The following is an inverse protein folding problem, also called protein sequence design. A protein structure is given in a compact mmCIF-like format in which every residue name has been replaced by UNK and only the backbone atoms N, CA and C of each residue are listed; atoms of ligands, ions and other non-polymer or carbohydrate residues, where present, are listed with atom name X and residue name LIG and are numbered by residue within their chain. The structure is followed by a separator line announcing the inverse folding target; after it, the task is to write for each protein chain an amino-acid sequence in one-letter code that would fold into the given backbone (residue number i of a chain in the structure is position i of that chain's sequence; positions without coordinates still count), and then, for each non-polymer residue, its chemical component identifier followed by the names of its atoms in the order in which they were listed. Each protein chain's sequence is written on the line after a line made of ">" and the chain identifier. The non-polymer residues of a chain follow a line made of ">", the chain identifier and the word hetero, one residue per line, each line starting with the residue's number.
data_IF_503554147970
#
_entry.id   IF_503554147970
#
_cell.length_a   1.000
_cell.length_b   1.000
_cell.length_c   1.000
_cell.angle_alpha   90.00
_cell.angle_beta   90.00
_cell.angle_gamma   90.00
#
_symmetry.space_group_name_H-M   'P 1'
#
loop_
_entity.id
_entity.type
_entity.pdbx_description
1 polymer ?
#
# COMPACT_ATOMS: atom_id res chain seq x y z
N UNK A 1 -1.97 -13.62 15.48
CA UNK A 1 -2.74 -12.98 14.27
C UNK A 1 -4.45 -12.89 13.35
N UNK A 2 -5.41 -12.81 13.40
CA UNK A 2 -6.82 -12.63 12.90
C UNK A 2 -7.28 -11.62 12.83
N UNK A 3 -8.44 -11.84 11.76
CA UNK A 3 -8.92 -11.54 10.88
C UNK A 3 -10.26 -11.39 11.27
N UNK A 4 -11.20 -10.42 12.25
CA UNK A 4 -12.66 -10.01 12.51
C UNK A 4 -13.32 -9.45 11.31
N UNK A 5 -14.66 -9.92 11.00
CA UNK A 5 -15.64 -9.16 10.15
C UNK A 5 -16.31 -8.22 10.86
N UNK A 6 -16.69 -7.71 11.13
CA UNK A 6 -17.40 -6.77 11.65
C UNK A 6 -18.73 -6.29 10.54
N UNK A 7 -18.73 -6.03 9.85
CA UNK A 7 -20.33 -5.42 9.18
C UNK A 7 -19.77 -5.64 7.65
N UNK A 8 -20.79 -5.38 6.95
CA UNK A 8 -20.74 -5.85 5.46
C UNK A 8 -22.01 -4.71 5.16
N UNK A 9 -21.81 -3.79 4.00
CA UNK A 9 -22.87 -3.10 3.26
C UNK A 9 -23.49 -3.72 2.84
N UNK A 10 -24.92 -3.54 2.96
CA UNK A 10 -26.38 -4.29 2.18
C UNK A 10 -26.49 -3.79 0.78
N UNK A 11 -25.83 -3.13 0.08
CA UNK A 11 -25.90 -2.51 -1.21
C UNK A 11 -24.69 -2.49 -1.93
N UNK A 12 -23.48 -2.68 -1.30
CA UNK A 12 -22.44 -3.23 -2.02
C UNK A 12 -21.41 -4.50 -1.63
N UNK A 13 -20.45 -4.76 -2.04
CA UNK A 13 -19.11 -5.73 -1.13
C UNK A 13 -18.30 -4.63 -0.52
N UNK A 14 -18.62 -3.69 0.11
CA UNK A 14 -17.82 -2.98 1.04
C UNK A 14 -18.41 -3.78 2.42
N UNK A 15 -16.90 -3.73 3.24
CA UNK A 15 -17.47 -4.20 4.08
C UNK A 15 -15.78 -3.43 5.31
N UNK A 16 -16.25 -3.52 6.55
CA UNK A 16 -15.54 -3.48 7.63
C UNK A 16 -14.81 -4.49 8.66
N UNK A 17 -13.84 -4.47 8.56
CA UNK A 17 -13.82 -5.66 9.63
C UNK A 17 -12.68 -5.05 11.02
N UNK A 18 -11.41 -6.07 11.10
CA UNK A 18 -10.48 -5.86 12.57
C UNK A 18 -9.55 -6.55 11.99
N UNK A 19 -8.52 -6.52 11.87
CA UNK A 19 -7.20 -7.31 11.57
C UNK A 19 -6.22 -7.11 12.72
N UNK A 20 -5.85 -8.08 13.65
CA UNK A 20 -5.17 -8.38 14.93
C UNK A 20 -3.66 -8.81 14.45
N UNK A 21 -2.57 -8.02 15.01
CA UNK A 21 -1.61 -8.03 14.52
C UNK A 21 -0.95 -7.86 16.08
N UNK A 22 -0.24 -8.20 16.44
CA UNK A 22 1.14 -8.33 18.27
C UNK A 22 1.13 -6.77 18.60
N UNK A 23 1.59 -5.57 17.18
CA UNK A 23 1.94 -4.06 17.48
C UNK A 23 0.14 -3.33 17.39
N UNK A 24 -0.87 -3.83 16.28
CA UNK A 24 -2.08 -3.17 16.42
C UNK A 24 -2.81 -4.21 16.02
N UNK A 25 -4.23 -3.25 16.45
CA UNK A 25 -5.58 -3.77 15.96
C UNK A 25 -5.62 -2.68 14.65
N UNK A 26 -5.87 -3.21 13.43
CA UNK A 26 -5.91 -2.56 12.40
C UNK A 26 -7.61 -2.26 11.83
N UNK A 27 -7.90 -1.20 11.78
CA UNK A 27 -9.25 -0.63 11.78
C UNK A 27 -9.73 -1.13 9.63
N UNK A 28 -9.89 -2.03 9.21
CA UNK A 28 -10.39 -2.04 7.28
C UNK A 28 -11.74 -1.45 7.06
N UNK A 29 -11.64 -0.66 6.50
CA UNK A 29 -10.68 -0.47 5.27
C UNK A 29 -9.79 0.14 5.80
N UNK A 30 -8.22 -0.17 5.36
CA UNK A 30 -7.23 0.74 5.99
C UNK A 30 -6.40 1.40 4.63
N UNK A 31 -5.91 2.80 4.47
CA UNK A 31 -4.84 2.94 4.04
C UNK A 31 -3.26 3.05 4.36
N UNK A 32 -2.24 2.52 4.20
CA UNK A 32 -1.12 2.60 4.68
C UNK A 32 0.02 3.13 4.01
N UNK A 33 0.26 4.17 5.06
CA UNK A 33 2.08 5.23 4.49
C UNK A 33 2.64 4.64 3.94
N UNK A 34 3.31 4.77 2.49
CA UNK A 34 4.63 4.52 2.37
C UNK A 34 6.22 4.39 2.88
N UNK A 35 6.23 4.12 3.73
CA UNK A 35 7.47 4.16 4.40
C UNK A 35 8.95 3.31 3.96
N UNK A 36 9.38 3.36 2.63
CA UNK A 36 10.32 2.92 1.34
C UNK A 36 11.73 2.66 2.07
N UNK A 37 12.53 3.55 2.91
CA UNK A 37 13.65 3.17 3.27
C UNK A 37 13.27 3.21 5.06
N UNK A 38 12.45 3.14 5.88
CA UNK A 38 11.76 3.01 7.05
C UNK A 38 11.50 4.45 7.51
N UNK A 39 11.01 5.57 6.39
CA UNK A 39 10.64 6.75 6.29
C UNK A 39 9.34 6.87 5.28
N UNK A 40 8.25 7.26 6.23
CA UNK A 40 7.83 8.24 5.65
C UNK A 40 8.32 9.37 4.70
N UNK A 41 7.73 9.37 3.44
CA UNK A 41 8.54 10.74 2.93
C UNK A 41 8.49 12.07 3.81
N UNK A 42 9.25 12.95 4.14
CA UNK A 42 8.79 14.33 4.81
C UNK A 42 7.81 14.21 5.84
N UNK A 43 7.65 13.12 6.44
CA UNK A 43 6.85 13.51 7.49
C UNK A 43 7.30 12.60 8.86
N UNK A 44 7.32 12.83 9.89
CA UNK A 44 8.10 12.02 11.35
C UNK A 44 7.06 11.33 11.88
N UNK A 45 7.75 10.46 12.47
CA UNK A 45 6.49 9.27 13.17
C UNK A 45 6.10 9.53 14.19
N UNK A 46 6.37 10.62 14.60
CA UNK A 46 5.26 11.35 16.30
C UNK A 46 4.22 11.97 15.15
N UNK A 47 4.03 12.59 14.20
CA UNK A 47 3.10 13.14 13.13
C UNK A 47 2.23 11.93 12.46
N UNK A 48 2.96 10.51 11.93
CA UNK A 48 2.20 9.92 11.68
C UNK A 48 1.30 9.01 12.85
N UNK A 49 1.65 8.81 13.97
CA UNK A 49 1.02 8.51 15.09
C UNK A 49 0.03 9.33 15.70
N UNK A 50 0.13 10.58 15.86
CA UNK A 50 -0.93 11.16 16.60
C UNK A 50 -1.41 12.77 15.91
N UNK A 51 -1.01 12.84 14.93
CA UNK A 51 -1.84 14.04 14.34
C UNK A 51 -2.35 13.13 12.69
N UNK A 52 -1.64 12.06 12.12
CA UNK A 52 -2.45 11.09 11.13
C UNK A 52 -3.25 9.93 11.36
N UNK A 53 -3.08 9.27 12.81
CA UNK A 53 -3.23 8.65 13.25
C UNK A 53 -3.07 6.79 12.48
N UNK A 54 -2.21 6.80 11.31
CA UNK A 54 -1.76 5.45 10.58
C UNK A 54 -1.50 4.76 11.91
N UNK A 55 -2.57 3.53 11.39
CA UNK A 55 -2.25 2.22 12.23
C UNK A 55 -1.06 1.35 11.59
N UNK A 56 -0.86 1.31 10.66
CA UNK A 56 0.26 0.35 10.16
C UNK A 56 0.83 0.94 8.65
N UNK A 57 1.99 1.14 8.34
CA UNK A 57 2.49 1.55 7.64
C UNK A 57 3.45 0.32 6.54
N UNK A 58 3.80 0.87 5.44
CA UNK A 58 4.62 -0.29 4.39
C UNK A 58 6.03 0.10 4.15
N UNK A 59 7.12 -0.70 4.43
CA UNK A 59 8.26 -0.94 4.47
C UNK A 59 8.48 -1.73 2.98
N UNK A 60 9.68 -1.46 2.05
CA UNK A 60 10.23 -2.19 0.92
C UNK A 60 11.20 -2.59 0.94
N UNK A 61 11.27 -3.72 1.20
CA UNK A 61 12.08 -5.05 1.75
C UNK A 61 13.23 -4.71 0.54
N UNK A 62 13.09 -4.65 -0.83
CA UNK A 62 14.11 -4.38 -1.92
C UNK A 62 15.29 -3.17 -1.25
N UNK A 63 14.30 -1.75 -0.73
CA UNK A 63 15.07 -0.72 -0.12
C UNK A 63 15.96 -0.88 1.18
N UNK A 64 15.36 -1.85 2.14
CA UNK A 64 16.19 -2.04 3.39
C UNK A 64 16.83 -3.11 3.30
N UNK A 65 16.61 -3.99 2.93
CA UNK A 65 18.23 -5.16 2.42
C UNK A 65 19.21 -4.13 1.55
N UNK A 66 18.85 -3.09 0.46
CA UNK A 66 19.94 -2.95 0.12
C UNK A 66 20.47 -1.56 1.07
N UNK A 67 19.62 -0.83 1.74
CA UNK A 67 20.52 0.15 2.67
C UNK A 67 19.10 0.30 3.51
N UNK A 68 19.53 0.41 4.85
CA UNK A 68 20.66 -0.27 5.79
C UNK A 68 21.46 -0.61 5.25
N UNK A 69 20.96 -1.98 4.78
CA UNK A 69 21.14 -3.20 4.86
C UNK A 69 20.72 -4.50 5.92
N UNK A 70 20.90 -5.59 6.04
CA UNK A 70 20.10 -6.33 7.10
C UNK A 70 20.91 -6.10 8.76
N UNK A 71 22.28 -6.29 8.41
CA UNK A 71 22.91 -6.38 9.58
C UNK A 71 22.79 -5.23 10.49
N UNK A 72 22.57 -4.35 10.01
CA UNK A 72 22.03 -3.10 10.43
C UNK A 72 20.43 -2.94 11.55
N UNK A 73 19.58 -3.51 10.79
CA UNK A 73 18.33 -3.47 10.74
C UNK A 73 18.01 -4.82 12.21
N UNK A 74 19.25 -5.87 11.86
CA UNK A 74 19.05 -7.12 12.78
C UNK A 74 19.83 -6.62 14.22
N UNK A 75 21.07 -5.94 14.18
CA UNK A 75 21.64 -5.20 15.27
C UNK A 75 20.85 -4.73 16.31
N UNK A 76 19.94 -3.37 15.57
CA UNK A 76 18.82 -2.16 16.06
C UNK A 76 17.77 -3.39 16.75
N UNK A 77 17.75 -4.98 16.14
CA UNK A 77 16.31 -4.99 17.35
C UNK A 77 15.38 -5.67 16.24
N UNK A 78 15.34 -5.25 15.01
CA UNK A 78 13.92 -5.57 13.80
C UNK A 78 13.95 -3.60 13.19
N UNK A 79 12.77 -3.46 11.90
CA UNK A 79 12.58 -2.75 12.01
C UNK A 79 12.11 -1.53 13.02
N UNK A 80 11.07 -2.24 13.41
CA UNK A 80 10.76 -1.51 14.32
C UNK A 80 11.26 -0.71 15.51
N UNK A 81 12.28 -1.19 15.97
CA UNK A 81 12.60 -0.60 17.00
C UNK A 81 14.39 0.28 16.27
N UNK A 82 14.51 0.12 15.31
CA UNK A 82 15.46 0.67 14.43
C UNK A 82 14.44 2.24 14.04
N UNK A 83 13.38 2.48 13.62
CA UNK A 83 12.73 3.21 13.37
C UNK A 83 12.00 4.41 14.28
N UNK A 84 12.02 3.63 15.49
CA UNK A 84 10.94 4.15 17.16
C UNK A 84 9.39 4.29 16.34
N UNK A 85 9.35 2.61 16.03
CA UNK A 85 7.42 2.87 15.40
C UNK A 85 7.69 1.63 16.11
N UNK A 86 6.19 1.56 16.75
CA UNK A 86 5.87 0.62 17.76
C UNK A 86 3.93 0.34 17.09
N UNK A 87 3.92 0.63 16.43
CA UNK A 87 2.89 0.13 15.42
C UNK A 87 2.46 -0.62 14.00
N UNK A 88 2.04 -1.83 13.71
CA UNK A 88 1.83 -2.70 12.51
C UNK A 88 2.89 -2.02 11.74
N UNK A 89 3.53 -3.11 10.98
CA UNK A 89 4.65 -2.88 9.81
C UNK A 89 4.25 -3.82 8.46
N UNK A 90 3.70 -3.53 7.28
CA UNK A 90 3.66 -4.29 6.31
C UNK A 90 5.12 -3.98 5.59
N UNK A 91 5.82 -4.99 5.01
CA UNK A 91 6.47 -5.10 4.28
C UNK A 91 5.99 -5.92 2.67
N UNK A 92 6.70 -5.38 1.56
CA UNK A 92 5.96 -5.80 -0.16
C UNK A 92 7.32 -6.90 0.32
N UNK A 93 7.62 -7.77 -1.01
CA UNK A 93 8.69 -8.72 -1.50
C UNK A 93 9.75 -8.29 -2.10
N UNK A 94 9.93 -7.14 -2.19
CA UNK A 94 11.14 -6.67 -3.44
C UNK A 94 10.65 -6.65 -5.13
N UNK A 95 9.98 -7.73 -4.85
CA UNK A 95 9.75 -8.27 -6.73
C UNK A 95 9.80 -7.05 -7.68
N UNK A 96 8.30 -5.83 -7.15
CA UNK A 96 7.97 -4.90 -7.51
C UNK A 96 9.64 -4.08 -8.21
N UNK A 97 10.46 -3.72 -7.08
CA UNK A 97 11.75 -2.65 -7.17
C UNK A 97 12.42 -3.33 -8.00
N UNK A 98 12.75 -4.67 -8.25
CA UNK A 98 13.13 -5.44 -9.19
C UNK A 98 13.38 -5.46 -10.40
N UNK A 99 11.68 -5.37 -10.70
CA UNK A 99 11.33 -5.55 -11.78
C UNK A 99 11.51 -3.85 -12.33
N UNK A 100 10.94 -2.60 -11.72
CA UNK A 100 11.06 -1.27 -12.01
C UNK A 100 12.60 -1.03 -11.73
N UNK A 101 13.54 -1.36 -11.29
CA UNK A 101 14.47 -0.40 -10.89
C UNK A 101 15.68 -1.22 -11.70
N UNK A 102 15.80 -2.21 -11.64
CA UNK A 102 16.76 -3.06 -12.08
C UNK A 102 16.78 -3.15 -13.66
N UNK A 103 17.77 -2.22 -13.93
CA UNK A 103 17.64 -2.23 -15.94
C UNK A 103 18.56 -3.38 -16.40
N UNK A 104 18.99 -4.25 -15.59
CA UNK A 104 19.74 -6.06 -16.46
C UNK A 104 18.87 -6.87 -15.06
N UNK A 105 17.18 -7.30 -14.95
CA UNK A 105 17.21 -8.52 -14.75
C UNK A 105 16.96 -9.93 -15.59
N UNK A 106 17.27 -10.69 -14.68
CA UNK A 106 16.93 -12.00 -15.11
C UNK A 106 15.86 -13.03 -14.23
N UNK A 107 15.03 -13.52 -14.40
CA UNK A 107 14.28 -14.43 -13.37
C UNK A 107 14.36 -15.83 -14.06
N UNK A 108 14.35 -16.61 -13.31
CA UNK A 108 14.30 -18.00 -13.27
C UNK A 108 13.60 -19.26 -12.80
N UNK A 109 13.51 -20.06 -12.56
CA UNK A 109 12.84 -21.20 -11.54
C UNK A 109 13.43 -20.79 -9.99
N UNK A 110 14.57 -20.61 -10.02
CA UNK A 110 15.30 -20.21 -8.73
C UNK A 110 14.89 -18.64 -7.64
N UNK A 111 14.68 -17.53 -8.74
CA UNK A 111 14.55 -16.37 -8.32
C UNK A 111 14.93 -15.20 -9.11
N UNK A 112 14.92 -14.30 -8.65
CA UNK A 112 15.30 -12.97 -9.62
C UNK A 112 16.66 -12.64 -9.13
N UNK A 113 17.50 -12.39 -10.19
CA UNK A 113 18.97 -12.01 -10.00
C UNK A 113 18.51 -10.33 -10.97
N UNK A 114 19.60 -10.25 -9.77
CA UNK A 114 19.51 -8.34 -10.39
C UNK A 114 20.81 -7.79 -10.18
N UNK A 115 20.99 -6.21 -10.23
CA UNK A 115 22.01 -5.10 -9.99
C UNK A 115 21.59 -4.52 -9.05
N UNK A 116 22.36 -4.08 -7.95
CA UNK A 116 21.88 -3.11 -7.18
C UNK A 116 21.64 -1.52 -8.09
N UNK A 117 21.12 -0.71 -7.71
CA UNK A 117 20.78 0.87 -8.30
C UNK A 117 21.73 1.74 -7.38
N UNK A 118 21.95 1.32 -6.83
CA UNK A 118 23.06 1.58 -5.39
C UNK A 118 24.78 2.06 -6.00
N UNK A 119 25.13 0.76 -6.28
CA UNK A 119 26.24 0.00 -6.39
C UNK A 119 26.61 -0.14 -7.54
N UNK A 120 26.24 -1.22 -7.97
CA UNK A 120 25.77 -2.12 -9.13
C UNK A 120 26.10 -3.71 -8.95
N UNK A 121 26.08 -3.66 -7.29
CA UNK A 121 26.22 -5.01 -7.29
C UNK A 121 25.75 -6.10 -7.83
N UNK A 122 25.47 -7.09 -7.53
CA UNK A 122 25.11 -8.67 -8.61
C UNK A 122 24.11 -9.21 -6.88
N UNK A 123 23.10 -9.21 -7.27
CA UNK A 123 21.79 -9.97 -6.09
C UNK A 123 20.85 -10.94 -6.60
N UNK A 124 20.36 -12.07 -5.76
CA UNK A 124 19.25 -12.36 -5.89
C UNK A 124 18.42 -12.83 -4.90
N UNK A 125 17.11 -12.42 -5.40
CA UNK A 125 15.95 -12.91 -4.75
C UNK A 125 15.57 -13.99 -4.72
N UNK A 126 15.58 -15.24 -4.00
CA UNK A 126 14.78 -16.07 -4.09
C UNK A 126 13.60 -16.64 -3.04
N UNK A 127 12.72 -16.85 -3.14
CA UNK A 127 11.23 -17.09 -2.28
C UNK A 127 11.62 -17.21 -0.54
N UNK A 128 12.55 -18.07 -0.45
CA UNK A 128 12.99 -18.64 0.68
C UNK A 128 13.90 -17.32 0.90
N UNK A 129 15.27 -16.59 0.39
CA UNK A 129 15.73 -15.82 1.36
C UNK A 129 14.89 -14.27 1.59
N UNK A 130 13.79 -14.14 0.37
CA UNK A 130 13.12 -12.93 0.54
C UNK A 130 12.23 -13.04 2.22
N UNK A 131 12.00 -14.30 2.28
CA UNK A 131 11.46 -14.67 3.80
C UNK A 131 12.14 -14.04 4.82
N UNK A 132 13.45 -14.41 4.71
CA UNK A 132 14.56 -14.26 5.97
C UNK A 132 14.61 -12.87 5.81
N UNK A 133 14.86 -12.34 5.07
CA UNK A 133 14.84 -10.75 4.75
C UNK A 133 13.93 -10.12 5.58
N UNK A 134 12.61 -10.86 5.34
CA UNK A 134 11.03 -9.99 6.32
C UNK A 134 11.68 -10.31 7.68
N UNK A 135 11.90 -11.42 7.68
CA UNK A 135 12.22 -12.53 9.41
C UNK A 135 13.28 -11.43 10.20
N UNK A 136 14.23 -10.97 9.08
CA UNK A 136 15.40 -9.73 9.92
C UNK A 136 14.49 -8.85 9.97
N UNK A 137 13.66 -8.28 9.13
CA UNK A 137 13.52 -6.54 8.95
C UNK A 137 12.14 -7.05 10.66
N UNK A 138 11.65 -8.03 10.54
CA UNK A 138 10.63 -8.19 11.46
C UNK A 138 9.00 -7.61 11.48
N UNK A 139 8.81 -7.26 10.20
CA UNK A 139 7.55 -7.01 9.68
C UNK A 139 6.44 -7.68 10.35
N UNK A 140 4.96 -7.32 10.91
CA UNK A 140 3.73 -8.07 11.20
C UNK A 140 3.15 -8.96 10.13
N UNK A 141 3.23 -8.26 9.08
CA UNK A 141 3.03 -9.08 7.55
C UNK A 141 4.10 -8.72 6.75
N UNK A 142 4.29 -9.95 6.03
CA UNK A 142 5.42 -10.09 4.65
C UNK A 142 4.31 -10.67 3.84
N UNK A 143 5.00 -10.07 2.43
CA UNK A 143 4.60 -10.08 1.24
C UNK A 143 5.06 -11.48 0.33
N UNK A 144 4.68 -12.36 -0.16
CA UNK A 144 5.13 -13.52 -1.04
C UNK A 144 5.74 -12.80 -2.22
N UNK A 145 7.43 -13.27 -2.87
CA UNK A 145 7.92 -13.12 -3.76
C UNK A 145 6.78 -13.52 -5.51
N UNK A 146 6.84 -12.46 -5.63
CA UNK A 146 6.34 -12.22 -7.02
C UNK A 146 6.67 -11.93 -8.13
N UNK A 147 6.45 -11.92 -9.45
CA UNK A 147 6.45 -11.27 -10.57
C UNK A 147 5.13 -10.31 -10.79
N UNK A 148 5.38 -9.22 -10.87
CA UNK A 148 4.60 -7.89 -11.49
C UNK A 148 4.80 -7.75 -12.65
N UNK A 149 3.48 -8.39 -13.76
CA UNK A 149 4.19 -7.94 -15.21
C UNK A 149 3.76 -6.56 -16.07
N UNK A 150 4.20 -5.98 -16.62
CA UNK A 150 4.05 -4.35 -17.34
C UNK A 150 2.70 -4.62 -17.82
N UNK A 151 2.22 -3.35 -17.91
CA UNK A 151 0.91 -3.31 -19.01
C UNK A 151 1.16 -2.33 -20.23
N UNK A 152 1.17 -3.10 -21.35
CA UNK A 152 0.24 -4.20 -21.80
C UNK A 152 1.12 -5.16 -21.54
N UNK A 153 0.60 -6.17 -21.40
CA UNK A 153 1.66 -7.61 -21.73
C UNK A 153 1.06 -8.61 -22.44
N UNK A 154 1.64 -9.18 -23.18
CA UNK A 154 0.86 -10.50 -23.75
C UNK A 154 0.46 -11.46 -23.08
N UNK A 155 -0.73 -12.23 -23.36
CA UNK A 155 -1.15 -13.57 -23.02
C UNK A 155 -0.24 -14.18 -22.38
N UNK A 156 0.40 -15.15 -23.34
CA UNK A 156 1.83 -15.80 -23.22
C UNK A 156 2.68 -15.63 -22.03
N UNK A 157 3.42 -14.45 -21.86
CA UNK A 157 3.68 -13.62 -21.74
C UNK A 157 3.49 -13.45 -19.24
N UNK A 158 2.43 -13.46 -19.60
CA UNK A 158 1.17 -13.06 -18.56
C UNK A 158 1.13 -14.79 -17.82
N UNK A 159 0.68 -15.54 -18.78
CA UNK A 159 0.33 -16.74 -18.30
C UNK A 159 1.54 -17.55 -17.68
N UNK A 160 3.05 -17.47 -18.54
CA UNK A 160 4.25 -18.19 -18.05
C UNK A 160 5.37 -17.52 -16.84
N UNK A 161 4.74 -15.48 -16.51
CA UNK A 161 5.41 -14.89 -15.48
C UNK A 161 3.69 -15.39 -14.54
N UNK A 162 2.58 -15.69 -14.10
CA UNK A 162 1.58 -16.65 -13.75
C UNK A 162 2.36 -17.84 -13.26
N UNK A 163 2.68 -18.63 -13.92
CA UNK A 163 3.13 -20.21 -13.55
C UNK A 163 5.13 -19.80 -12.38
N UNK A 164 5.13 -18.98 -13.12
CA UNK A 164 6.45 -18.65 -11.80
C UNK A 164 6.37 -18.32 -10.63
N UNK A 165 5.55 -16.88 -10.37
CA UNK A 165 5.17 -16.68 -9.27
C UNK A 165 3.98 -17.38 -8.37
N UNK A 166 3.42 -18.14 -8.88
CA UNK A 166 3.11 -19.74 -8.28
C UNK A 166 4.26 -20.86 -7.63
N UNK A 167 5.07 -21.10 -8.16
CA UNK A 167 6.29 -22.09 -7.93
C UNK A 167 6.61 -21.33 -7.28
N UNK A 168 7.15 -19.88 -7.09
CA UNK A 168 8.20 -19.37 -5.84
C UNK A 168 7.09 -18.90 -4.84
N UNK A 169 5.85 -18.91 -4.69
CA UNK A 169 4.80 -19.10 -3.85
C UNK A 169 4.58 -20.19 -2.90
N UNK A 170 5.12 -21.71 -3.54
CA UNK A 170 4.65 -22.65 -3.24
C UNK A 170 6.17 -23.00 -2.26
N UNK A 171 7.35 -22.39 -2.75
CA UNK A 171 8.74 -22.63 -2.16
C UNK A 171 8.89 -21.80 -0.81
N UNK A 172 7.96 -20.52 -0.97
CA UNK A 172 8.35 -20.00 -0.18
C UNK A 172 7.24 -19.84 0.98
N UNK A 173 6.29 -20.86 0.64
CA UNK A 173 5.13 -21.05 1.83
C UNK A 173 5.55 -22.34 2.58
N UNK A 174 6.41 -22.80 2.09
CA UNK A 174 7.03 -24.34 2.46
C UNK A 174 8.33 -23.54 3.54
N UNK A 175 9.11 -22.63 3.16
CA UNK A 175 9.97 -21.96 3.79
C UNK A 175 9.58 -21.04 4.72
N UNK A 176 8.27 -20.57 4.43
CA UNK A 176 8.07 -19.76 5.97
C UNK A 176 7.69 -20.85 7.02
N UNK A 177 6.67 -21.72 6.74
CA UNK A 177 6.74 -22.57 7.52
C UNK A 177 7.23 -23.09 8.61
N UNK A 178 8.63 -23.63 7.98
CA UNK A 178 9.94 -23.80 8.64
C UNK A 178 10.78 -22.72 9.07
N UNK A 179 10.23 -21.83 9.34
CA UNK A 179 11.26 -20.58 10.02
C UNK A 179 9.95 -19.94 10.90
N UNK A 180 11.15 -19.07 11.88
CA UNK A 180 10.25 -18.61 13.13
C UNK A 180 10.05 -16.98 12.96
N UNK A 181 9.91 -15.79 13.59
CA UNK A 181 10.20 -14.47 13.95
C UNK A 181 11.31 -14.66 14.66
N UNK A 182 12.12 -13.46 14.62
CA UNK A 182 13.06 -13.07 15.21
C UNK A 182 13.01 -12.20 16.68
N UNK A 183 12.04 -11.89 16.43
CA UNK A 183 11.44 -10.50 17.70
C UNK A 183 10.26 -10.68 18.82
N UNK A 184 9.76 -11.97 18.61
CA UNK A 184 8.97 -12.45 19.58
C UNK A 184 7.65 -11.90 19.24
N UNK A 185 7.00 -11.25 18.39
CA UNK A 185 5.74 -11.39 17.91
C UNK A 185 5.65 -11.94 16.21
N UNK A 186 4.42 -12.20 16.25
CA UNK A 186 4.22 -13.04 15.23
C UNK A 186 4.25 -12.06 13.96
N UNK A 187 4.52 -13.12 12.65
CA UNK A 187 4.63 -12.32 11.20
C UNK A 187 3.59 -13.28 10.46
N UNK A 188 2.45 -12.85 10.04
CA UNK A 188 1.83 -13.12 8.61
C UNK A 188 2.63 -13.25 7.40
N UNK A 189 2.40 -14.20 6.61
CA UNK A 189 2.84 -14.50 4.99
C UNK A 189 1.62 -14.10 3.88
N UNK A 190 1.41 -13.25 3.13
CA UNK A 190 0.44 -13.15 2.28
C UNK A 190 0.42 -13.55 1.32
N UNK A 191 0.25 -14.14 0.12
CA UNK A 191 -0.09 -14.75 -0.79
C UNK A 191 -0.46 -13.21 -1.98
N UNK A 192 -0.11 -13.40 -3.14
CA UNK A 192 -0.18 -12.29 -4.46
C UNK A 192 -0.98 -13.38 -5.09
N UNK A 193 -2.23 -12.28 -5.39
CA UNK A 193 -2.72 -13.32 -7.16
C UNK A 193 -2.13 -12.14 -8.04
N UNK A 194 -1.74 -12.63 -9.42
CA UNK A 194 -1.30 -12.39 -10.23
C UNK A 194 -2.26 -12.49 -11.40
N UNK A 195 -2.16 -12.09 -12.76
CA UNK A 195 -2.66 -12.38 -14.20
C UNK A 195 -3.10 -11.16 -14.76
N UNK A 196 -2.33 -10.31 -14.85
CA UNK A 196 -2.11 -8.92 -15.68
C UNK A 196 -3.81 -8.94 -15.62
N UNK A 197 -4.41 -8.70 -16.90
CA UNK A 197 -5.31 -8.22 -17.13
C UNK A 197 -6.45 -9.04 -17.67
N UNK A 198 -6.12 -10.79 -17.55
CA UNK A 198 -6.67 -11.86 -18.33
C UNK A 198 -7.33 -12.38 -17.22
N UNK A 199 -9.08 -12.39 -17.29
CA UNK A 199 -9.83 -13.10 -16.28
C UNK A 199 -9.56 -14.41 -15.82
N UNK A 200 -9.47 -15.19 -16.80
CA UNK A 200 -8.94 -16.63 -16.66
C UNK A 200 -7.89 -17.05 -15.90
N UNK A 201 -6.51 -15.95 -16.14
CA UNK A 201 -5.04 -16.29 -15.24
C UNK A 201 -5.47 -15.71 -13.77
N UNK A 202 -6.43 -14.78 -13.98
CA UNK A 202 -6.83 -13.90 -12.44
C UNK A 202 -7.32 -15.16 -11.53
N UNK A 203 -8.37 -15.29 -11.91
CA UNK A 203 -9.38 -16.82 -11.31
C UNK A 203 -8.44 -18.02 -11.10
N UNK A 204 -7.69 -18.50 -11.96
CA UNK A 204 -6.77 -19.39 -11.91
C UNK A 204 -5.89 -18.84 -10.76
N UNK A 205 -5.53 -18.30 -10.49
CA UNK A 205 -4.63 -17.26 -9.85
C UNK A 205 -5.22 -17.46 -8.34
N UNK A 206 -6.43 -16.86 -7.92
CA UNK A 206 -7.13 -16.53 -6.60
C UNK A 206 -7.36 -18.21 -6.46
N UNK A 207 -8.02 -18.77 -7.26
CA UNK A 207 -8.20 -20.20 -7.14
C UNK A 207 -6.76 -20.99 -6.16
N UNK A 208 -5.25 -20.67 -7.10
CA UNK A 208 -4.17 -21.30 -6.63
C UNK A 208 -3.98 -20.72 -5.19
N UNK A 209 -3.93 -19.47 -5.06
CA UNK A 209 -3.46 -18.65 -3.94
C UNK A 209 -4.26 -19.28 -2.64
N UNK A 210 -5.59 -19.42 -2.62
CA UNK A 210 -6.70 -19.37 -1.65
C UNK A 210 -6.72 -20.95 -1.48
N UNK A 211 -5.64 -22.00 -1.70
CA UNK A 211 -5.53 -23.30 -1.12
C UNK A 211 -4.21 -22.80 -0.06
N UNK A 212 -4.19 -21.90 0.53
CA UNK A 212 -2.77 -22.06 1.25
C UNK A 212 -3.68 -21.39 2.45
N UNK A 213 -3.20 -21.45 3.60
CA UNK A 213 -3.75 -20.76 4.75
C UNK A 213 -2.97 -19.79 5.13
N UNK A 214 -3.51 -18.98 4.60
CA UNK A 214 -3.05 -17.31 4.99
C UNK A 214 -4.17 -16.45 5.61
N UNK A 215 -3.55 -15.94 6.70
CA UNK A 215 -3.97 -14.85 6.99
C UNK A 215 -4.93 -13.62 6.53
N UNK A 216 -4.40 -13.60 5.32
CA UNK A 216 -4.82 -12.11 4.18
C UNK A 216 -4.27 -12.59 2.83
N UNK A 217 -4.60 -12.00 1.98
CA UNK A 217 -4.60 -12.24 1.00
C UNK A 217 -4.23 -10.80 -0.33
N UNK A 218 -3.32 -10.61 -0.99
CA UNK A 218 -3.12 -9.80 -1.79
C UNK A 218 -3.43 -9.99 -3.10
N UNK A 219 -3.73 -8.34 -4.34
CA UNK A 219 -3.89 -8.93 -5.46
C UNK A 219 -2.98 -7.56 -5.82
N UNK A 220 -1.84 -8.05 -6.62
CA UNK A 220 -0.94 -7.55 -6.86
C UNK A 220 -1.39 -7.56 -8.67
N UNK A 221 -0.38 -6.66 -9.28
CA UNK A 221 -0.15 -6.23 -10.82
C UNK A 221 -1.48 -5.83 -11.40
N UNK A 222 -1.73 -4.88 -10.67
CA UNK A 222 -2.78 -3.96 -11.26
C UNK A 222 -2.22 -2.61 -10.90
N UNK A 223 -3.05 -1.61 -11.46
CA UNK A 223 -3.06 0.08 -11.35
C UNK A 223 -1.10 0.10 -11.78
N UNK A 224 -0.68 -0.90 -12.65
CA UNK A 224 0.63 -0.49 -13.76
C UNK A 224 -0.03 0.13 -14.87
N UNK A 225 -0.90 0.82 -15.43
CA UNK A 225 -1.29 1.41 -16.51
C UNK A 225 -2.72 1.00 -17.27
N UNK A 226 -3.03 0.25 -16.70
CA UNK A 226 -3.98 0.08 -17.71
C UNK A 226 -5.44 1.29 -17.09
N UNK A 227 -6.71 0.85 -18.24
CA UNK A 227 -7.77 2.01 -17.26
C UNK A 227 -8.19 1.45 -16.33
N UNK A 228 -8.92 2.00 -15.35
CA UNK A 228 -9.43 2.13 -14.49
C UNK A 228 -10.35 0.95 -13.92
N UNK A 229 -11.47 1.01 -15.11
CA UNK A 229 -12.20 -0.21 -15.21
C UNK A 229 -12.10 -1.71 -15.61
N UNK A 230 -10.84 -1.45 -16.00
CA UNK A 230 -10.49 -2.82 -16.71
C UNK A 230 -9.42 -2.90 -14.92
N UNK A 231 -9.12 -2.58 -14.09
CA UNK A 231 -8.59 -3.17 -12.77
C UNK A 231 -9.66 -3.38 -12.06
N UNK A 232 -11.23 -2.65 -12.40
CA UNK A 232 -11.98 -2.95 -11.23
C UNK A 232 -12.89 -4.21 -11.59
N UNK A 233 -13.01 -4.23 -12.84
CA UNK A 233 -13.71 -6.09 -13.39
C UNK A 233 -12.40 -6.80 -12.32
N UNK A 234 -11.18 -6.69 -12.75
CA UNK A 234 -10.10 -7.83 -12.47
C UNK A 234 -10.25 -7.65 -10.73
N UNK A 235 -10.19 -6.83 -9.99
CA UNK A 235 -10.74 -6.94 -8.54
C UNK A 235 -12.46 -7.58 -8.34
N UNK A 236 -12.98 -7.37 -9.25
CA UNK A 236 -14.62 -8.31 -8.60
C UNK A 236 -14.16 -9.81 -9.34
N UNK A 237 -13.57 -10.38 -10.46
CA UNK A 237 -13.21 -11.52 -10.89
C UNK A 237 -12.58 -12.79 -9.50
N UNK A 238 -11.73 -11.49 -8.88
CA UNK A 238 -10.97 -12.07 -8.14
C UNK A 238 -11.56 -12.48 -6.46
N UNK A 239 -12.56 -11.25 -5.90
CA UNK A 239 -13.07 -11.11 -5.09
C UNK A 239 -13.88 -12.20 -5.00
N UNK A 240 -14.85 -12.77 -6.18
CA UNK A 240 -15.51 -13.84 -6.01
C UNK A 240 -15.15 -14.94 -5.65
N UNK A 241 -13.56 -15.20 -5.65
CA UNK A 241 -13.32 -16.51 -5.30
C UNK A 241 -12.21 -16.51 -4.13
N UNK A 242 -11.70 -15.26 -3.69
CA UNK A 242 -11.04 -15.26 -2.41
C UNK A 242 -12.23 -15.79 -0.78
N UNK A 243 -11.36 -15.86 -0.19
CA UNK A 243 -11.82 -16.21 1.41
C UNK A 243 -12.83 -15.11 1.90
N UNK A 244 -14.06 -15.26 1.77
CA UNK A 244 -14.87 -13.48 2.52
C UNK A 244 -14.55 -13.65 4.16
N UNK A 245 -13.92 -14.63 4.94
CA UNK A 245 -13.37 -13.97 5.92
C UNK A 245 -12.23 -13.60 6.22
N UNK A 246 -11.06 -13.40 5.40
CA UNK A 246 -10.07 -13.07 5.14
C UNK A 246 -9.93 -11.43 4.77
N UNK A 247 -9.02 -10.90 4.94
CA UNK A 247 -8.58 -9.42 4.57
C UNK A 247 -7.94 -9.76 2.97
N UNK A 248 -8.27 -8.68 2.26
CA UNK A 248 -7.83 -8.36 1.05
C UNK A 248 -6.87 -7.14 0.66
N UNK A 249 -6.25 -7.12 0.28
CA UNK A 249 -5.12 -6.41 -0.09
C UNK A 249 -4.88 -5.77 -1.76
N UNK A 250 -5.33 -4.99 -1.63
CA UNK A 250 -4.46 -4.46 -3.09
C UNK A 250 -3.89 -3.26 -3.57
N UNK A 251 -2.71 -4.12 -3.85
CA UNK A 251 -1.44 -3.44 -4.01
C UNK A 251 -1.33 -1.83 -4.77
N UNK A 252 -0.77 -1.22 -3.90
CA UNK A 252 -0.29 0.00 -5.08
C UNK A 252 -1.34 0.99 -5.60
N UNK A 253 -2.23 0.52 -4.87
CA UNK A 253 -3.28 1.46 -5.74
C UNK A 253 -4.06 2.46 -4.26
N UNK A 254 -4.05 3.98 -4.82
CA UNK A 254 -3.75 4.64 -5.62
C UNK A 254 -4.44 6.33 -5.57
N UNK A 255 -5.45 6.64 -6.51
CA UNK A 255 -6.43 8.02 -6.24
C UNK A 255 -7.40 7.53 -4.77
N UNK A 256 -8.08 8.78 -4.42
CA UNK A 256 -8.66 8.68 -3.48
C UNK A 256 -10.01 7.76 -4.53
N UNK A 257 -10.49 8.06 -5.46
CA UNK A 257 -11.83 7.63 -6.25
C UNK A 257 -11.01 5.87 -6.35
N UNK A 258 -10.17 6.09 -6.59
CA UNK A 258 -9.73 3.95 -6.97
C UNK A 258 -10.08 3.54 -5.68
N UNK A 259 -9.90 3.93 -4.52
CA UNK A 259 -9.74 3.20 -2.90
C UNK A 259 -11.15 3.36 -2.87
N UNK A 260 -11.96 4.14 -3.26
CA UNK A 260 -13.66 4.27 -2.79
C UNK A 260 -13.90 2.85 -3.80
N UNK A 261 -13.52 2.94 -5.12
CA UNK A 261 -13.99 2.08 -5.64
C UNK A 261 -13.52 0.69 -5.48
N UNK A 262 -12.37 0.42 -4.84
CA UNK A 262 -11.50 -0.92 -4.44
C UNK A 262 -12.51 -0.99 -3.04
N UNK A 263 -12.84 -0.35 -2.49
CA UNK A 263 -13.87 -0.75 -0.79
C UNK A 263 -14.81 -1.06 -1.33
N UNK A 264 -15.84 -0.56 -2.57
CA UNK A 264 -16.98 -0.89 -2.65
C UNK A 264 -16.63 -2.28 -3.48
N UNK A 265 -15.95 -2.85 -4.10
CA UNK A 265 -15.82 -4.05 -4.44
C UNK A 265 -14.85 -5.39 -3.51
N UNK A 266 -14.69 -5.09 -2.14
CA UNK A 266 -14.80 -5.57 -0.82
C UNK A 266 -13.20 -5.25 -0.26
N UNK A 267 -12.33 -4.81 -0.99
CA UNK A 267 -10.85 -4.84 -0.45
C UNK A 267 -10.92 -3.64 0.60
N UNK A 268 -9.93 -4.76 1.57
CA UNK A 268 -10.06 -3.96 2.71
C UNK A 268 -8.67 -2.92 3.21
N UNK A 269 -7.51 -3.62 2.60
CA UNK A 269 -6.36 -2.62 2.51
C UNK A 269 -5.61 -2.49 1.10
N UNK A 270 -5.06 -0.91 1.77
CA UNK A 270 -4.41 0.03 0.35
C UNK A 270 -3.15 0.29 0.63
N UNK A 271 -1.99 0.80 -0.53
CA UNK A 271 -0.77 1.44 -0.05
C UNK A 271 -0.76 2.30 -1.50
N UNK A 272 -0.16 3.46 -1.52
CA UNK A 272 0.36 4.07 -2.51
C UNK A 272 1.50 5.06 -2.42
N UNK A 273 2.19 5.19 -3.17
CA UNK A 273 3.45 6.47 -2.80
C UNK A 273 2.38 8.05 -3.36
N UNK A 274 1.15 8.21 -3.99
CA UNK A 274 0.78 9.30 -4.07
C UNK A 274 0.58 10.29 -3.40
N UNK A 275 0.22 10.10 -2.56
CA UNK A 275 -0.57 11.12 -1.12
C UNK A 275 1.65 12.16 -1.22
N UNK A 276 1.95 11.53 -0.89
CA UNK A 276 3.49 12.16 -0.70
C UNK A 276 3.83 12.75 -1.60
N UNK A 277 4.29 11.75 -2.85
CA UNK A 277 4.48 12.52 -4.10
C UNK A 277 3.52 13.45 -4.86
N UNK A 278 2.79 13.52 -4.66
CA UNK A 278 1.76 14.73 -4.89
C UNK A 278 1.83 15.49 -4.54
N UNK A 279 1.65 15.32 -2.92
CA UNK A 279 1.98 16.87 -1.96
C UNK A 279 3.24 17.45 -2.47
N UNK A 280 4.96 16.62 -2.79
CA UNK A 280 5.84 17.36 -3.21
C UNK A 280 5.83 17.79 -4.43
N UNK A 281 4.53 17.94 -5.00
CA UNK A 281 4.72 18.14 -6.34
C UNK A 281 3.63 19.53 -6.29
N UNK A 282 2.87 19.50 -4.91
CA UNK A 282 2.15 20.93 -5.08
C UNK A 282 0.64 20.27 -5.23
N UNK A 283 0.43 19.24 -5.20
CA UNK A 283 -1.32 18.46 -5.15
C UNK A 283 -1.59 18.31 -3.91
N UNK A 284 -2.82 18.79 -3.62
CA UNK A 284 -3.25 18.78 -2.36
C UNK A 284 -4.88 17.37 -2.35
N UNK A 285 -5.17 17.03 -1.92
CA UNK A 285 -6.74 16.53 -1.71
C UNK A 285 -7.32 16.57 -1.02
N UNK A 286 -8.89 17.20 -0.85
CA UNK A 286 -9.87 17.57 0.39
C UNK A 286 -10.42 17.38 0.11
N UNK A 287 -11.77 17.09 0.90
CA UNK A 287 -13.19 17.04 0.96
C UNK A 287 -14.17 17.25 -0.09
N UNK A 288 -13.50 18.43 -0.79
CA UNK A 288 -14.12 19.16 -1.83
C UNK A 288 -13.29 19.15 -3.21
N UNK A 289 -12.89 18.55 -3.21
CA UNK A 289 -11.82 18.41 -4.72
C UNK A 289 -10.36 18.62 -4.85
N UNK A 290 -9.34 18.70 -5.96
CA UNK A 290 -8.28 18.75 -5.32
C UNK A 290 -7.96 20.17 -5.75
N UNK A 291 -6.78 20.34 -4.88
CA UNK A 291 -6.36 21.60 -5.38
C UNK A 291 -4.35 21.76 -5.73
N UNK A 292 -4.24 22.20 -6.71
CA UNK A 292 -2.99 22.54 -7.30
C UNK A 292 -2.41 23.87 -6.58
N UNK A 293 -1.48 23.67 -5.71
CA UNK A 293 -1.54 25.04 -4.87
C UNK A 293 -0.50 25.86 -5.59
N UNK A 294 0.22 25.32 -6.80
CA UNK A 294 1.35 26.23 -7.77
C UNK A 294 0.37 27.11 -8.16
N UNK A 295 -1.02 26.93 -8.26
CA UNK A 295 -1.59 28.25 -9.50
C UNK A 295 -2.07 29.26 -8.81
N UNK A 296 -1.50 30.50 -9.80
CA UNK A 296 -1.53 31.56 -9.45
C UNK A 296 -2.59 32.61 -8.06
N UNK A 297 -3.75 31.48 -8.29
CA UNK A 297 -4.92 32.16 -7.75
C UNK A 297 -5.05 32.07 -6.23
N UNK A 298 -3.82 31.12 -5.56
CA UNK A 298 -3.89 30.93 -4.24
C UNK A 298 -2.41 32.12 -3.74
N UNK A 299 -1.84 32.54 -4.59
CA UNK A 299 -1.21 33.98 -4.41
C UNK A 299 -1.60 35.01 -2.96
N UNK A 300 -2.23 34.98 -3.41
CA UNK A 300 -3.29 35.62 -1.60
C UNK A 300 -4.24 35.16 -1.48
N UNK A 301 -4.45 34.47 -1.50
CA UNK A 301 -5.24 33.42 -0.27
C UNK A 301 -5.00 33.03 0.89
N UNK A 302 -5.04 33.68 2.04
CA UNK A 302 -4.68 34.10 3.13
C UNK A 302 -5.63 33.04 3.95
N UNK A 303 -6.27 32.54 3.61
CA UNK A 303 -7.40 31.44 4.23
C UNK A 303 -6.49 29.82 5.29
N UNK A 304 -7.01 28.99 5.65
CA UNK A 304 -6.76 27.81 6.33
C UNK A 304 -6.17 27.12 4.92
N UNK A 305 -5.10 26.45 4.90
CA UNK A 305 -5.01 25.41 4.12
C UNK A 305 -6.14 24.07 3.54
N UNK A 306 -6.70 23.94 4.90
CA UNK A 306 -8.09 23.18 4.34
C UNK A 306 -9.32 23.38 5.76
N UNK A 307 -9.97 24.13 5.40
CA UNK A 307 -11.00 24.19 6.80
C UNK A 307 -11.62 22.96 7.55
N UNK A 308 -11.83 21.96 5.88
CA UNK A 308 -12.40 20.78 6.58
C UNK A 308 -11.53 19.58 6.99
N UNK A 309 -10.47 20.27 6.65
CA UNK A 309 -9.07 18.68 7.24
C UNK A 309 -9.09 18.16 8.82
N UNK A 310 -8.38 17.63 8.65
CA UNK A 310 -8.13 16.49 9.74
C UNK A 310 -6.98 16.66 10.45
N UNK A 311 -6.07 17.33 9.64
CA UNK A 311 -4.34 17.28 10.41
C UNK A 311 -4.48 18.82 11.14
N UNK A 312 -2.99 19.30 11.76
CA UNK A 312 -2.61 20.24 12.52
C UNK A 312 -2.31 21.50 11.60
N UNK A 313 -1.95 21.25 10.14
CA UNK A 313 -1.31 21.69 8.85
C UNK A 313 -2.66 22.65 8.42
N UNK A 314 -3.24 21.82 8.38
CA UNK A 314 -4.97 22.29 7.86
C UNK A 314 -5.62 23.66 7.96
N UNK A 315 -4.96 23.66 10.10
CA UNK A 315 -5.66 24.96 10.74
C UNK A 315 -4.60 26.06 10.50
N UNK A 316 -3.25 25.81 10.76
CA UNK A 316 -2.24 26.16 11.12
C UNK A 316 -1.51 27.52 9.65
N UNK A 317 -1.57 26.62 8.29
CA UNK A 317 -1.35 27.30 7.33
C UNK A 317 -1.89 27.60 6.37
N UNK A 318 -1.72 29.07 5.91
CA UNK A 318 -2.22 29.28 4.61
C UNK A 318 -1.96 28.76 3.31
N UNK A 319 -3.17 28.48 2.49
CA UNK A 319 -2.70 28.28 0.73
C UNK A 319 -1.44 29.33 0.61
N UNK A 320 -2.02 30.79 0.89
CA UNK A 320 -0.83 31.83 0.08
C UNK A 320 0.76 31.22 0.82
N UNK A 321 1.05 31.05 2.01
CA UNK A 321 2.05 30.70 2.34
C UNK A 321 2.89 28.61 1.84
N UNK A 322 1.87 28.30 1.69
CA UNK A 322 2.07 26.78 1.09
C UNK A 322 2.47 27.02 0.13
N UNK A 323 1.89 27.59 -0.58
CA UNK A 323 1.64 27.73 -2.69
C UNK A 323 3.32 28.59 -2.26
N UNK A 324 3.67 29.57 -1.63
CA UNK A 324 5.08 30.15 -1.50
C UNK A 324 6.39 29.05 -1.73
N UNK A 325 5.99 28.31 0.09
CA UNK A 325 7.02 27.55 0.08
C UNK A 325 7.23 26.24 -0.75
N UNK A 326 6.18 25.62 -1.50
CA UNK A 326 5.87 24.62 -2.66
C UNK A 326 7.14 25.71 -3.79
N UNK A 327 6.96 26.79 -4.16
CA UNK A 327 7.24 27.62 -4.97
C UNK A 327 8.57 27.42 -5.44
N UNK A 328 9.51 27.70 -3.50
CA UNK A 328 10.62 28.06 -3.97
C UNK A 328 11.40 26.82 -3.32
N UNK A 329 10.53 25.50 -3.43
CA UNK A 329 11.22 24.38 -2.86
C UNK A 329 11.34 23.95 -1.62
N UNK A 330 10.95 24.58 -0.81
CA UNK A 330 11.60 24.71 0.53
C UNK A 330 10.89 23.56 0.86
N UNK A 331 11.46 22.76 1.63
CA UNK A 331 11.58 21.00 2.42
C UNK A 331 9.85 21.43 3.44
N UNK A 332 9.90 22.39 4.46
CA UNK A 332 8.76 22.72 5.17
C UNK A 332 7.33 22.65 4.09
N UNK A 333 7.49 23.11 2.99
CA UNK A 333 6.21 23.24 1.62
C UNK A 333 5.83 21.32 1.75
N UNK A 334 7.15 20.93 2.00
CA UNK A 334 6.86 19.26 1.13
C UNK A 334 6.13 18.40 2.93
N UNK A 335 6.94 18.86 3.77
CA UNK A 335 5.83 18.57 5.13
C UNK A 335 4.63 18.58 5.27
N UNK A 336 4.18 20.05 5.47
CA UNK A 336 2.68 20.19 5.08
C UNK A 336 2.01 19.68 4.31
N UNK A 337 2.53 19.67 2.83
CA UNK A 337 1.47 19.00 1.79
C UNK A 337 1.51 17.50 2.24
N UNK A 338 2.35 16.78 2.61
CA UNK A 338 2.60 15.17 3.12
C UNK A 338 1.51 15.15 4.39
N UNK A 339 1.81 15.83 5.28
CA UNK A 339 1.06 15.83 6.22
C UNK A 339 -0.39 16.01 5.88
N UNK A 340 -0.72 16.64 5.24
CA UNK A 340 -2.25 17.24 4.61
C UNK A 340 -2.69 16.10 4.33
N UNK A 341 -1.64 15.35 2.68
CA UNK A 341 -2.68 14.40 1.91
C UNK A 341 -2.59 13.37 2.70
N UNK A 342 -1.98 12.84 3.76
CA UNK A 342 -1.54 11.40 4.23
C UNK A 342 -3.00 11.77 5.07
N UNK A 343 -2.85 12.60 5.95
CA UNK A 343 -4.29 12.75 6.89
C UNK A 343 -6.08 12.53 6.09
N UNK A 344 -5.67 13.06 4.73
CA UNK A 344 -7.02 13.10 4.06
C UNK A 344 -7.47 11.66 3.69
N UNK A 345 -6.37 10.77 3.29
CA UNK A 345 -6.12 9.63 2.96
C UNK A 345 -6.87 8.94 4.03
N UNK A 346 -6.35 8.90 5.29
CA UNK A 346 -6.57 8.10 6.77
C UNK A 346 -8.35 8.22 7.14
N UNK A 347 -8.18 9.80 6.79
CA UNK A 347 -9.83 10.57 7.31
C UNK A 347 -11.05 9.49 5.99
N UNK A 348 -10.36 9.76 5.13
CA UNK A 348 -11.46 9.35 3.57
C UNK A 348 -11.72 7.73 3.93
N UNK A 349 -10.85 6.62 4.29
CA UNK A 349 -10.87 5.62 4.75
C UNK A 349 -11.51 4.75 5.55
N UNK A 350 -10.91 6.40 7.45
CA UNK A 350 -12.02 5.81 8.07
C UNK A 350 -13.21 6.59 7.93
N UNK A 351 -14.03 7.34 7.43
CA UNK A 351 -15.24 8.17 6.87
C UNK A 351 -15.94 6.92 6.11
N UNK A 352 -15.15 6.29 5.33
CA UNK A 352 -15.87 5.13 4.30
C UNK A 352 -16.01 3.91 5.05
N UNK A 353 -15.47 3.33 6.37
CA UNK A 353 -15.61 2.34 7.14
C UNK A 353 -16.82 2.95 8.08
N UNK A 354 -17.40 3.91 8.40
CA UNK A 354 -18.39 4.25 9.23
C UNK A 354 -19.66 4.21 8.80
N UNK A 355 -19.13 4.43 6.64
CA UNK A 355 -20.69 4.48 6.38
C UNK A 355 -21.10 3.15 5.98
N UNK A 356 -19.81 2.39 5.89
CA UNK A 356 -20.23 1.00 5.91
C UNK A 356 -20.98 0.28 7.17
N UNK A 357 -20.38 0.70 8.31
CA UNK A 357 -21.25 0.13 9.74
C UNK A 357 -22.79 0.51 9.77
N UNK A 358 -22.75 2.28 9.04
CA UNK A 358 -24.08 2.66 8.96
C UNK A 358 -25.15 2.00 7.95
N UNK A 359 -24.19 1.37 7.47
CA UNK A 359 -25.40 1.02 5.70
C UNK A 359 -25.69 2.02 5.01
N UNK A 360 -24.93 2.89 5.29
CA UNK A 360 -24.81 4.10 4.21
C UNK A 360 -23.72 4.54 3.10
N UNK A 361 -22.77 3.29 2.93
CA UNK A 361 -21.97 3.74 2.12
C UNK A 361 -21.89 4.06 0.67
N UNK A 362 -22.60 3.47 -0.06
CA UNK A 362 -23.00 3.91 -1.25
C UNK A 362 -23.51 5.10 -2.02
N UNK A 363 -24.43 5.38 -1.07
CA UNK A 363 -24.79 6.91 -1.11
C UNK A 363 -23.58 7.79 -0.90
N UNK A 364 -23.23 7.83 0.04
CA UNK A 364 -22.04 8.42 0.68
C UNK A 364 -20.82 8.35 0.15
N UNK A 365 -20.45 7.36 -0.56
CA UNK A 365 -19.32 6.87 -2.09
C UNK A 365 -19.82 8.11 -2.93
N UNK A 366 -20.78 7.86 -3.25
CA UNK A 366 -21.20 8.47 -4.62
C UNK A 366 -21.11 10.07 -4.85
N UNK A 367 -21.34 10.63 -3.64
CA UNK A 367 -21.31 12.02 -3.36
C UNK A 367 -19.93 12.43 -3.72
N UNK A 368 -18.90 11.42 -2.14
CA UNK A 368 -17.66 11.81 -2.45
C UNK A 368 -16.82 11.52 -3.65
N UNK A 369 -17.19 10.72 -4.41
CA UNK A 369 -16.51 10.67 -5.74
C UNK A 369 -16.65 12.08 -6.52
N UNK A 370 -17.77 12.51 -6.48
CA UNK A 370 -17.89 13.61 -7.43
C UNK A 370 -16.91 15.13 -6.76
N UNK A 371 -17.08 14.85 -5.50
CA UNK A 371 -16.64 16.42 -4.67
C UNK A 371 -14.85 15.81 -4.77
N UNK A 372 -14.58 15.02 -4.88
CA UNK A 372 -13.02 14.62 -5.04
C UNK A 372 -12.70 14.10 -6.24
N UNK A 373 -13.27 14.43 -7.04
CA UNK A 373 -13.29 14.63 -8.52
C UNK A 373 -13.09 15.83 -8.68
N UNK A 374 -13.70 16.64 -8.45
CA UNK A 374 -13.21 18.41 -8.83
C UNK A 374 -12.00 19.15 -8.47
N UNK A 375 -11.95 19.58 -9.48
CA UNK A 375 -10.46 20.91 -9.27
C UNK A 375 -10.95 21.82 -9.05
N UNK A 376 -10.70 22.29 -8.04
CA UNK A 376 -10.80 23.91 -7.05
C UNK A 376 -9.28 25.00 -7.59
#
# INVERSE_FOLDING_TARGET
>A
MHFELINNDSKSNARAGKLHTDHQIIETPIFMPVGTVGSVKAVHQHELKDDIKAQIILGNTYHLYLRPGLEVIQNAGGLHKFINWDRAILTDSGGYQVFSLAANRKLTDEGAIFKSHIDGSKHIFTPENVIDTQRIIGSDIMMALDECTPYPCEYKYAKNSLDLTHKWLERGFAHYKKTEPLYGHNQAYFPIVQGSVYKDLRQKSAEFVSKFDAIGYAIGGLSVGEPAEMMYEMIEVVNEILPKEKPRYLMGVGTPVNILEGIERGIDMFDCVMPTRNARNGMLFTQKGIINIKNVKWKNDFSPLDPDGTSYVDSQYSKAYLRHLIIANERLGAQIASVHNLAFYLWLVKEARKNIINDTFKEWKNEMVKNISTRL
#
